data_IF_779677017345
#
_entry.id   IF_779677017345
#
_cell.length_a   1.000
_cell.length_b   1.000
_cell.length_c   1.000
_cell.angle_alpha   90.00
_cell.angle_beta   90.00
_cell.angle_gamma   90.00
#
_symmetry.space_group_name_H-M   'P 1'
#
loop_
_entity.id
_entity.type
_entity.pdbx_description
1 polymer ?
#
# COMPACT_ATOMS: atom_id res chain seq x y z
N UNK A 1 0.57 34.96 14.17
CA UNK A 1 -0.46 34.31 14.99
C UNK A 1 -0.48 33.40 14.76
N UNK A 2 -0.27 32.22 14.53
CA UNK A 2 -0.60 30.62 15.18
C UNK A 2 0.44 30.17 13.88
N UNK A 3 1.86 29.65 14.34
CA UNK A 3 2.45 28.69 13.70
C UNK A 3 3.35 27.77 14.79
N UNK A 4 2.87 27.72 15.87
CA UNK A 4 3.31 26.50 16.89
C UNK A 4 2.62 25.06 16.46
N UNK A 5 3.35 24.88 15.12
CA UNK A 5 3.17 23.40 14.34
C UNK A 5 3.87 22.77 15.98
N UNK A 6 3.34 22.19 16.29
CA UNK A 6 3.47 20.58 17.71
C UNK A 6 3.86 19.66 17.03
N UNK A 7 5.23 19.42 17.08
CA UNK A 7 5.39 18.41 16.41
C UNK A 7 4.90 16.64 17.02
N UNK A 8 4.64 15.69 16.58
CA UNK A 8 3.92 14.75 17.57
C UNK A 8 5.07 13.55 17.36
N UNK A 9 6.59 13.87 18.18
CA UNK A 9 6.40 12.48 18.00
C UNK A 9 6.36 11.52 17.96
N UNK A 10 7.03 9.95 17.49
CA UNK A 10 6.76 9.12 18.20
C UNK A 10 6.28 9.18 19.54
N UNK A 11 5.66 8.06 20.21
CA UNK A 11 5.10 7.91 21.36
C UNK A 11 6.25 8.18 22.43
N UNK A 12 6.27 8.09 23.28
CA UNK A 12 7.19 8.55 24.56
C UNK A 12 7.82 6.80 24.71
N UNK A 13 6.77 5.76 24.65
CA UNK A 13 7.16 4.87 24.64
C UNK A 13 8.30 3.94 23.30
N UNK A 14 7.64 4.53 22.35
CA UNK A 14 8.81 4.04 21.51
C UNK A 14 9.92 4.89 21.62
N UNK A 15 10.30 6.09 21.71
CA UNK A 15 11.40 7.07 22.23
C UNK A 15 12.17 6.16 23.11
N UNK A 16 11.18 5.85 24.28
CA UNK A 16 12.19 4.98 25.88
C UNK A 16 12.69 3.84 25.21
N UNK A 17 12.09 3.13 24.67
CA UNK A 17 12.60 2.06 24.23
C UNK A 17 13.95 1.92 22.92
N UNK A 18 13.62 2.75 22.06
CA UNK A 18 14.47 3.18 21.59
C UNK A 18 15.94 3.46 21.85
N UNK A 19 15.62 4.48 23.28
CA UNK A 19 17.04 4.55 23.72
C UNK A 19 17.61 3.09 24.63
N UNK A 20 16.78 2.06 25.26
CA UNK A 20 17.37 1.07 25.92
C UNK A 20 18.41 -0.03 24.51
N UNK A 21 19.15 -0.29 25.86
CA UNK A 21 20.49 -1.46 24.78
C UNK A 21 19.61 -2.41 24.84
N UNK A 22 20.10 -3.43 24.10
CA UNK A 22 19.42 -5.09 23.65
C UNK A 22 18.91 -5.68 24.78
N UNK A 23 20.38 -5.47 25.81
CA UNK A 23 19.43 -6.28 27.30
C UNK A 23 18.22 -5.81 27.98
N UNK A 24 18.38 -4.59 27.74
CA UNK A 24 17.16 -3.68 28.49
C UNK A 24 15.72 -4.29 27.40
N UNK A 25 15.81 -4.30 26.10
CA UNK A 25 14.53 -4.26 25.61
C UNK A 25 14.31 -5.79 25.51
N UNK A 26 15.06 -7.03 25.68
CA UNK A 26 15.21 -8.22 25.95
C UNK A 26 14.10 -8.67 27.21
N UNK A 27 14.77 -7.63 28.58
CA UNK A 27 14.15 -7.94 29.48
C UNK A 27 12.51 -6.97 29.78
N UNK A 28 12.29 -5.87 28.87
CA UNK A 28 11.42 -5.47 28.72
C UNK A 28 10.13 -6.30 27.87
N UNK A 29 10.33 -6.90 26.50
CA UNK A 29 9.99 -8.01 25.76
C UNK A 29 9.07 -8.84 26.44
N UNK A 30 9.91 -9.53 27.23
CA UNK A 30 9.78 -10.66 28.40
C UNK A 30 8.51 -10.41 29.71
N UNK A 31 8.20 -9.05 29.75
CA UNK A 31 7.17 -8.27 30.68
C UNK A 31 5.90 -8.44 30.32
N UNK A 32 4.67 -8.62 30.67
CA UNK A 32 3.49 -8.09 30.47
C UNK A 32 3.45 -6.69 30.16
N UNK A 33 3.43 -6.43 29.14
CA UNK A 33 3.46 -4.55 28.55
C UNK A 33 3.17 -4.82 27.37
N UNK A 34 2.62 -3.32 26.74
CA UNK A 34 2.06 -3.35 25.03
C UNK A 34 3.65 -3.35 24.39
N UNK A 35 3.80 -4.47 23.40
CA UNK A 35 4.63 -4.46 22.65
C UNK A 35 5.35 -3.11 21.80
N UNK A 36 6.45 -3.17 21.30
CA UNK A 36 7.09 -2.25 20.86
C UNK A 36 7.43 -2.11 19.64
N UNK A 37 6.65 -1.96 18.31
CA UNK A 37 6.95 -2.23 17.36
C UNK A 37 7.95 -1.32 16.16
N UNK A 38 9.42 -1.38 16.37
CA UNK A 38 9.90 -0.56 15.93
C UNK A 38 10.39 -0.63 14.24
N UNK A 39 9.87 -0.08 13.72
CA UNK A 39 10.53 -0.26 12.28
C UNK A 39 11.30 0.73 11.18
N UNK A 40 11.28 0.31 10.60
CA UNK A 40 12.96 1.15 9.97
C UNK A 40 12.59 3.23 9.81
N UNK A 41 11.34 3.05 9.90
CA UNK A 41 10.85 4.58 9.37
C UNK A 41 10.64 5.07 11.20
N UNK A 42 10.90 4.63 12.07
CA UNK A 42 10.90 4.83 13.82
C UNK A 42 12.64 5.18 13.63
N UNK A 43 13.24 3.85 13.45
CA UNK A 43 14.50 4.06 13.61
C UNK A 43 15.18 5.59 12.91
N UNK A 44 15.35 5.62 11.47
CA UNK A 44 15.90 6.44 11.41
C UNK A 44 15.16 7.93 11.37
N UNK A 45 14.10 7.98 11.44
CA UNK A 45 13.31 9.13 12.44
C UNK A 45 14.39 9.65 13.70
N UNK A 46 14.20 8.16 14.35
CA UNK A 46 15.43 8.70 15.61
C UNK A 46 17.19 8.95 15.69
N UNK A 47 17.61 8.63 14.11
CA UNK A 47 18.97 8.79 13.45
C UNK A 47 18.98 9.93 13.35
N UNK A 48 18.16 10.61 12.47
CA UNK A 48 17.58 11.96 12.07
C UNK A 48 18.10 13.09 13.38
N UNK A 49 17.32 12.79 14.68
CA UNK A 49 17.16 13.43 15.31
C UNK A 49 18.45 13.70 16.28
N UNK A 50 19.23 12.38 16.54
CA UNK A 50 20.60 11.85 16.91
C UNK A 50 21.68 12.85 16.32
N UNK A 51 21.36 13.01 15.10
CA UNK A 51 22.13 13.81 14.50
C UNK A 51 22.49 15.10 14.55
N UNK A 52 21.10 15.42 14.74
CA UNK A 52 20.73 16.75 14.80
C UNK A 52 21.42 17.82 16.07
N UNK A 53 21.56 16.34 17.16
CA UNK A 53 21.80 16.71 18.87
C UNK A 53 22.84 16.62 18.55
N UNK A 54 23.80 15.47 18.37
CA UNK A 54 25.26 15.92 17.84
C UNK A 54 25.98 16.80 17.21
N UNK A 55 25.15 17.53 16.52
CA UNK A 55 25.73 18.78 16.20
C UNK A 55 25.64 20.13 16.69
N UNK A 56 24.84 20.22 17.73
CA UNK A 56 24.60 21.59 18.29
C UNK A 56 25.40 21.39 19.98
N UNK A 57 26.04 22.32 20.13
CA UNK A 57 26.27 23.29 21.46
C UNK A 57 25.27 23.75 21.89
N UNK A 58 24.49 24.64 21.88
CA UNK A 58 23.18 25.34 21.81
C UNK A 58 21.95 25.09 21.51
N UNK A 59 21.14 24.96 22.47
CA UNK A 59 19.55 23.98 22.28
C UNK A 59 18.76 25.03 21.71
N UNK A 60 18.58 25.72 20.70
CA UNK A 60 17.71 26.80 20.10
C UNK A 60 17.38 26.22 19.21
N UNK A 61 15.69 25.64 19.49
CA UNK A 61 15.07 25.26 18.63
C UNK A 61 14.71 25.88 17.26
N UNK A 62 15.15 26.77 16.57
CA UNK A 62 15.08 27.17 15.13
C UNK A 62 16.19 26.74 14.47
N UNK A 63 17.18 26.13 15.09
CA UNK A 63 18.65 25.31 14.41
C UNK A 63 18.49 24.34 13.77
N UNK A 64 17.34 23.33 14.25
CA UNK A 64 16.97 22.07 13.70
C UNK A 64 16.92 21.92 12.43
N UNK A 65 15.56 22.63 11.86
CA UNK A 65 14.88 22.72 10.44
C UNK A 65 16.63 22.83 9.06
N UNK A 66 17.38 23.98 9.46
CA UNK A 66 18.70 23.94 8.20
C UNK A 66 19.22 22.92 8.16
N UNK A 67 19.23 22.14 9.48
CA UNK A 67 20.40 20.45 9.16
C UNK A 67 19.17 19.66 8.83
N UNK A 68 18.40 19.25 9.36
CA UNK A 68 17.38 18.08 8.32
C UNK A 68 17.32 17.99 7.16
N UNK A 69 17.23 19.30 6.21
CA UNK A 69 17.82 19.12 5.06
C UNK A 69 18.91 18.68 4.27
N UNK A 70 20.16 18.95 5.23
CA UNK A 70 21.47 18.25 4.75
C UNK A 70 21.29 16.22 4.97
N UNK A 71 20.47 16.00 6.30
CA UNK A 71 20.32 14.55 6.22
C UNK A 71 19.27 14.05 5.19
N UNK A 72 18.67 15.25 4.90
CA UNK A 72 17.17 14.42 4.09
C UNK A 72 17.52 14.03 2.34
N UNK A 73 19.04 14.59 1.89
CA UNK A 73 19.45 14.48 0.49
C UNK A 73 20.43 13.01 0.93
N UNK A 74 20.79 12.60 1.98
CA UNK A 74 21.06 11.20 2.07
C UNK A 74 19.94 9.58 1.42
N UNK A 75 20.36 8.85 0.90
CA UNK A 75 19.16 7.99 0.33
C UNK A 75 19.05 7.24 1.38
N UNK A 76 19.04 7.05 2.59
CA UNK A 76 18.81 6.37 3.69
C UNK A 76 17.99 7.13 3.91
N UNK A 77 17.27 7.92 4.04
CA UNK A 77 15.84 8.76 4.69
C UNK A 77 15.02 9.37 3.93
N UNK A 78 15.21 8.81 2.60
CA UNK A 78 14.10 9.17 1.28
C UNK A 78 12.58 8.44 1.31
N UNK A 79 12.89 7.05 1.92
CA UNK A 79 11.96 6.14 1.86
C UNK A 79 11.00 6.02 3.31
N UNK A 80 11.36 6.95 3.99
CA UNK A 80 11.20 6.71 5.74
C UNK A 80 8.98 7.25 5.26
N UNK A 81 8.45 8.11 4.71
CA UNK A 81 7.84 8.10 4.11
C UNK A 81 6.57 7.08 3.26
N UNK A 82 7.50 6.22 2.92
CA UNK A 82 6.77 4.83 2.02
C UNK A 82 6.60 4.19 3.22
N UNK A 83 7.92 3.71 3.82
CA UNK A 83 7.99 2.49 5.02
C UNK A 83 6.68 3.27 6.32
N UNK A 84 6.77 4.17 6.46
CA UNK A 84 5.87 4.90 7.40
C UNK A 84 3.91 4.69 6.83
N UNK A 85 4.36 4.84 6.05
CA UNK A 85 2.94 4.33 5.28
C UNK A 85 2.29 2.90 5.12
N UNK A 86 3.53 2.03 4.43
CA UNK A 86 3.69 0.57 4.63
C UNK A 86 2.85 0.16 6.05
N UNK A 87 3.35 0.47 7.05
CA UNK A 87 3.55 0.16 8.25
C UNK A 87 2.29 0.40 9.38
N UNK A 88 1.54 1.57 8.08
CA UNK A 88 0.54 2.49 9.16
C UNK A 88 0.74 3.41 10.25
N UNK A 89 2.07 3.91 10.31
CA UNK A 89 2.84 4.55 11.13
C UNK A 89 2.53 5.87 10.63
N UNK A 90 0.70 6.49 11.34
CA UNK A 90 0.49 7.68 10.40
C UNK A 90 1.46 8.83 11.34
N UNK A 91 2.08 8.59 12.62
CA UNK A 91 2.62 9.89 13.10
C UNK A 91 3.89 9.69 12.62
N UNK A 92 4.19 8.70 12.42
CA UNK A 92 6.22 8.51 11.30
C UNK A 92 5.91 9.73 10.33
N UNK A 93 4.96 9.18 9.83
CA UNK A 93 4.33 9.60 8.58
C UNK A 93 4.28 11.17 8.10
N UNK A 94 3.26 11.93 9.21
CA UNK A 94 2.74 13.32 9.82
C UNK A 94 4.32 13.91 9.99
N UNK A 95 5.08 13.06 11.28
CA UNK A 95 6.52 13.82 11.69
C UNK A 95 7.46 13.79 10.21
N UNK A 96 7.90 12.81 9.47
CA UNK A 96 8.60 13.29 8.44
C UNK A 96 8.19 14.17 7.21
N UNK A 97 6.86 13.57 7.21
CA UNK A 97 6.72 14.82 6.25
C UNK A 97 6.95 16.72 6.66
N UNK A 98 6.50 17.03 8.04
CA UNK A 98 6.29 17.78 8.50
C UNK A 98 8.35 18.46 8.36
N UNK A 99 9.37 17.29 8.89
CA UNK A 99 10.22 17.79 8.77
C UNK A 99 10.85 17.91 7.54
N UNK A 100 10.21 17.39 6.69
CA UNK A 100 11.16 17.97 5.24
C UNK A 100 11.14 16.93 3.97
N UNK A 101 11.10 15.45 4.68
CA UNK A 101 11.29 14.38 4.30
C UNK A 101 10.48 14.17 2.69
N UNK A 102 11.21 14.40 1.59
CA UNK A 102 10.33 14.10 -0.12
C UNK A 102 9.31 13.09 0.11
N UNK A 103 8.34 13.19 -0.37
CA UNK A 103 7.65 11.93 -1.00
C UNK A 103 6.67 11.84 -2.43
N UNK A 104 7.01 10.62 -2.92
CA UNK A 104 5.97 10.27 -4.21
C UNK A 104 5.17 9.94 -4.24
N UNK A 105 4.02 9.29 -5.16
CA UNK A 105 3.47 8.52 -5.41
C UNK A 105 3.25 7.07 -4.78
N UNK A 106 4.39 6.63 -4.28
CA UNK A 106 5.12 5.06 -3.74
C UNK A 106 4.36 5.69 -2.20
N UNK A 107 4.18 6.46 -1.65
CA UNK A 107 3.54 6.81 -0.45
C UNK A 107 1.77 6.62 -0.58
N UNK A 108 1.31 6.92 -0.85
CA UNK A 108 -0.13 6.15 -1.54
C UNK A 108 -0.17 4.49 -1.96
N UNK A 109 0.30 4.22 -2.86
CA UNK A 109 0.27 3.14 -2.99
C UNK A 109 0.90 2.17 -1.93
N UNK A 110 1.66 2.33 -1.04
CA UNK A 110 2.41 1.78 -0.06
C UNK A 110 1.02 1.89 1.27
N UNK A 111 0.60 2.97 1.13
CA UNK A 111 -0.97 3.13 2.30
C UNK A 111 -1.67 2.08 1.61
N UNK A 112 -2.05 2.28 0.51
CA UNK A 112 -2.94 1.53 -0.22
C UNK A 112 -2.97 0.08 0.09
N UNK A 113 -1.93 -0.30 -0.57
CA UNK A 113 -1.51 -1.76 -0.61
C UNK A 113 -1.62 -2.03 0.88
N UNK A 114 -1.41 -1.63 1.83
CA UNK A 114 -1.76 -2.38 3.17
C UNK A 114 -2.49 -2.03 4.23
N UNK A 115 -3.26 -1.17 3.13
CA UNK A 115 -5.02 -0.83 4.00
C UNK A 115 -5.27 0.17 5.22
N UNK A 116 -3.75 1.09 5.49
CA UNK A 116 -4.09 2.20 6.26
C UNK A 116 -4.67 3.46 5.29
N UNK A 117 -6.24 3.49 5.60
CA UNK A 117 -6.54 4.02 4.87
C UNK A 117 -6.22 6.12 5.54
N UNK A 118 -6.17 6.36 6.49
CA UNK A 118 -6.03 7.14 7.56
C UNK A 118 -4.19 7.62 7.01
N UNK A 119 -3.04 6.99 7.00
CA UNK A 119 -1.99 7.30 6.15
C UNK A 119 -2.33 7.91 4.56
N UNK A 120 -3.32 7.19 3.97
CA UNK A 120 -3.54 7.93 2.39
C UNK A 120 -3.74 8.72 2.62
N UNK A 121 -5.08 9.28 3.81
CA UNK A 121 -5.96 10.05 3.56
C UNK A 121 -5.03 11.75 3.84
N UNK A 122 -4.02 11.53 5.12
CA UNK A 122 -2.79 12.44 5.36
C UNK A 122 -2.26 12.34 3.79
N UNK A 123 -1.84 11.55 3.16
CA UNK A 123 -0.68 11.71 1.73
C UNK A 123 -1.64 12.62 1.29
N UNK A 124 -2.90 12.25 0.60
CA UNK A 124 -3.61 12.82 0.11
C UNK A 124 -4.02 14.72 -0.10
N UNK A 125 -4.37 14.68 1.48
CA UNK A 125 -4.67 16.16 1.67
C UNK A 125 -3.32 17.22 1.64
N UNK A 126 -2.39 16.50 2.19
CA UNK A 126 -0.92 17.02 1.75
C UNK A 126 -0.27 17.23 0.22
N UNK A 127 -0.83 16.89 -0.46
CA UNK A 127 0.29 17.33 -1.72
C UNK A 127 -0.01 16.25 -2.49
N UNK A 128 0.71 15.03 -1.35
CA UNK A 128 1.27 13.94 -2.36
C UNK A 128 0.72 13.45 -3.65
N UNK A 129 1.63 13.06 -4.90
CA UNK A 129 0.75 12.63 -5.42
C UNK A 129 0.50 11.05 -6.02
N UNK A 130 -0.74 10.66 -6.41
CA UNK A 130 -1.03 9.29 -7.01
C UNK A 130 -0.95 8.75 -8.25
N UNK A 131 -1.64 7.92 -8.41
CA UNK A 131 -1.59 7.18 -9.91
C UNK A 131 -2.63 6.09 -10.05
N UNK A 132 -2.69 5.49 -10.66
CA UNK A 132 -3.68 4.28 -11.07
C UNK A 132 -2.95 2.56 -10.39
N UNK A 133 -1.98 2.78 -9.61
CA UNK A 133 -1.34 2.11 -8.65
C UNK A 133 -1.82 1.69 -7.56
N UNK A 134 -2.71 2.80 -6.95
CA UNK A 134 -2.92 3.33 -5.23
C UNK A 134 -4.17 2.52 -5.75
N UNK A 135 -5.49 2.77 -6.76
CA UNK A 135 -6.46 2.18 -6.86
C UNK A 135 -6.52 0.85 -7.21
N UNK A 136 -4.98 -0.03 -8.08
CA UNK A 136 -4.67 -1.56 -8.41
C UNK A 136 -4.15 -2.18 -7.27
N UNK A 137 -3.86 -1.27 -6.29
CA UNK A 137 -2.91 -2.06 -5.35
C UNK A 137 -3.95 -2.20 -3.95
N UNK A 138 -5.44 -1.13 -3.69
CA UNK A 138 -6.18 -1.44 -2.75
C UNK A 138 -7.08 -2.65 -3.59
N UNK A 139 -7.51 -2.59 -4.19
CA UNK A 139 -8.34 -3.52 -4.97
C UNK A 139 -7.59 -5.16 -4.92
N UNK A 140 -6.04 -5.34 -5.34
CA UNK A 140 -5.42 -6.22 -4.90
C UNK A 140 -5.34 -7.06 -3.89
N UNK A 141 -5.75 -6.06 -2.94
CA UNK A 141 -5.45 -6.71 -1.34
C UNK A 141 -6.65 -6.60 -0.18
N UNK A 142 -7.83 -6.08 -1.45
CA UNK A 142 -9.25 -6.09 -0.57
C UNK A 142 -9.43 -4.58 -0.03
N UNK A 143 -8.54 -4.12 0.01
CA UNK A 143 -8.78 -2.88 0.88
C UNK A 143 -9.58 -1.39 0.73
N UNK A 144 -11.05 -1.85 0.66
CA UNK A 144 -12.16 -1.67 -0.01
C UNK A 144 -12.15 0.16 0.46
N UNK A 145 -12.47 0.09 1.44
CA UNK A 145 -12.18 1.28 2.14
C UNK A 145 -11.09 2.66 2.04
N UNK A 146 -10.48 1.95 1.34
CA UNK A 146 -8.88 2.78 0.29
C UNK A 146 -9.21 3.28 -0.51
N UNK A 147 -10.11 1.77 -1.65
CA UNK A 147 -10.43 1.91 -2.58
C UNK A 147 -11.01 3.27 -3.23
N UNK A 148 -12.65 2.97 -2.60
CA UNK A 148 -13.76 3.87 -2.20
C UNK A 148 -12.63 5.31 -2.01
N UNK A 149 -11.64 5.23 -1.11
CA UNK A 149 -11.44 7.09 -0.66
C UNK A 149 -10.99 7.33 -2.21
N UNK A 150 -9.74 6.55 -2.28
CA UNK A 150 -8.82 7.07 -3.65
C UNK A 150 -9.85 7.51 -4.97
N UNK A 151 -10.42 6.44 -5.29
CA UNK A 151 -11.95 6.80 -6.52
C UNK A 151 -12.39 7.74 -6.00
N UNK A 152 -13.40 8.47 -4.89
CA UNK A 152 -13.84 9.55 -4.97
C UNK A 152 -13.36 10.61 -5.09
N UNK A 153 -11.99 10.58 -4.56
CA UNK A 153 -11.07 11.51 -4.31
C UNK A 153 -10.00 12.26 -5.55
N UNK A 154 -10.64 11.61 -6.40
CA UNK A 154 -10.18 11.65 -7.96
C UNK A 154 -8.93 10.99 -8.34
N UNK A 155 -8.43 9.74 -7.46
CA UNK A 155 -7.71 9.27 -8.01
C UNK A 155 -7.66 8.25 -9.12
N UNK A 156 -7.08 8.14 -10.73
CA UNK A 156 -7.25 7.37 -11.51
C UNK A 156 -7.14 6.19 -10.97
N UNK A 157 -7.58 5.31 -12.18
CA UNK A 157 -7.73 4.02 -11.98
C UNK A 157 -7.50 2.96 -13.58
N UNK A 158 -7.41 2.05 -13.87
CA UNK A 158 -7.00 0.99 -15.12
C UNK A 158 -7.60 -0.11 -14.74
N UNK A 159 -7.45 -0.89 -15.83
CA UNK A 159 -7.97 -2.58 -15.57
C UNK A 159 -7.15 -3.39 -14.98
N UNK A 160 -6.00 -2.99 -14.17
CA UNK A 160 -5.29 -3.79 -13.61
C UNK A 160 -6.09 -3.54 -12.01
N UNK A 161 -7.06 -2.42 -12.00
CA UNK A 161 -7.97 -2.59 -10.85
C UNK A 161 -8.88 -3.37 -10.70
N UNK A 162 -9.57 -3.92 -11.69
CA UNK A 162 -10.18 -5.20 -11.80
C UNK A 162 -9.50 -6.45 -11.73
N UNK A 163 -8.72 -6.26 -12.76
CA UNK A 163 -7.87 -7.47 -12.61
C UNK A 163 -7.49 -8.28 -11.95
N UNK A 164 -7.09 -7.52 -10.55
CA UNK A 164 -5.94 -7.81 -9.62
C UNK A 164 -7.41 -8.34 -8.63
N UNK A 165 -8.27 -7.38 -8.75
CA UNK A 165 -9.64 -7.80 -7.47
C UNK A 165 -10.01 -9.13 -8.12
N UNK A 166 -10.13 -9.81 -9.31
CA UNK A 166 -10.46 -10.60 -9.74
C UNK A 166 -9.47 -11.75 -9.67
N UNK A 167 -8.36 -11.10 -9.61
CA UNK A 167 -6.98 -12.38 -9.60
C UNK A 167 -6.86 -13.30 -8.03
N UNK A 168 -7.57 -11.71 -7.17
CA UNK A 168 -7.81 -11.98 -5.52
C UNK A 168 -8.74 -12.54 -5.09
N UNK A 169 -9.80 -12.70 -5.92
CA UNK A 169 -11.36 -13.30 -5.16
C UNK A 169 -12.08 -11.74 -4.60
N UNK A 170 -11.56 -10.69 -4.45
CA UNK A 170 -12.02 -9.73 -3.87
C UNK A 170 -13.62 -9.33 -4.65
N UNK A 171 -14.78 -9.60 -5.00
CA UNK A 171 -15.83 -9.64 -5.14
C UNK A 171 -15.85 -8.41 -4.68
N UNK A 172 -16.12 -7.87 -3.69
CA UNK A 172 -16.70 -6.37 -3.47
C UNK A 172 -16.13 -4.89 -4.33
N UNK A 173 -14.53 -5.18 -4.31
CA UNK A 173 -13.59 -4.11 -5.15
C UNK A 173 -14.18 -4.34 -6.43
N UNK A 174 -14.14 -5.89 -7.16
CA UNK A 174 -14.36 -6.05 -8.68
C UNK A 174 -15.67 -5.40 -8.78
N UNK A 175 -17.15 -5.92 -8.14
CA UNK A 175 -18.43 -5.25 -8.46
C UNK A 175 -18.15 -3.31 -8.19
N UNK A 176 -17.61 -3.09 -7.18
CA UNK A 176 -17.37 -1.69 -6.88
C UNK A 176 -16.78 -0.91 -8.13
N UNK A 177 -15.49 -0.99 -8.63
CA UNK A 177 -14.62 -0.88 -9.37
C UNK A 177 -15.60 -1.24 -10.84
N UNK A 178 -16.34 -2.05 -11.34
CA UNK A 178 -16.85 -2.28 -12.36
C UNK A 178 -18.16 -1.08 -12.51
N UNK A 179 -19.02 -1.28 -11.51
CA UNK A 179 -20.19 -0.12 -11.56
C UNK A 179 -19.84 1.31 -11.51
N UNK A 180 -18.99 1.82 -11.19
CA UNK A 180 -18.70 3.03 -11.18
C UNK A 180 -17.48 3.27 -12.22
N UNK A 181 -17.52 2.86 -13.34
CA UNK A 181 -16.91 2.83 -14.00
C UNK A 181 -15.51 2.12 -14.87
N UNK A 182 -15.18 1.59 -14.12
CA UNK A 182 -13.30 0.83 -14.02
C UNK A 182 -13.60 -0.13 -15.41
N UNK A 183 -12.16 0.25 -15.88
CA UNK A 183 -12.33 -0.42 -17.62
C UNK A 183 -11.98 -1.82 -16.68
N UNK A 184 -11.71 -2.65 -18.18
CA UNK A 184 -11.61 -3.90 -17.73
C UNK A 184 -11.21 -4.84 -19.21
N UNK A 185 -10.53 -6.00 -18.79
CA UNK A 185 -10.30 -6.76 -20.64
C UNK A 185 -9.92 -7.59 -19.82
N UNK A 186 -9.49 -9.21 -20.83
CA UNK A 186 -9.51 -10.67 -21.37
C UNK A 186 -9.09 -10.76 -20.10
N UNK A 187 -7.47 -10.14 -19.03
CA UNK A 187 -6.71 -9.92 -17.91
C UNK A 187 -7.98 -10.39 -16.43
N UNK A 188 -8.99 -9.72 -16.65
CA UNK A 188 -10.17 -9.87 -15.52
C UNK A 188 -10.42 -11.64 -15.53
N UNK A 189 -10.90 -11.59 -16.54
CA UNK A 189 -11.50 -13.44 -16.54
C UNK A 189 -10.23 -14.51 -16.56
N UNK A 190 -9.55 -13.97 -17.28
CA UNK A 190 -7.81 -15.07 -17.18
C UNK A 190 -7.62 -14.73 -15.58
N UNK A 191 -7.29 -13.82 -15.07
CA UNK A 191 -7.10 -13.91 -13.82
C UNK A 191 -7.53 -14.63 -13.12
N UNK A 192 -8.86 -14.19 -13.04
CA UNK A 192 -10.00 -14.88 -11.73
C UNK A 192 -9.95 -16.42 -12.14
N UNK A 193 -9.20 -16.52 -13.30
CA UNK A 193 -9.74 -18.57 -13.96
C UNK A 193 -8.25 -19.25 -12.94
N UNK A 194 -7.04 -18.11 -13.47
CA UNK A 194 -5.73 -18.41 -12.95
C UNK A 194 -5.66 -19.29 -11.05
N UNK A 195 -6.62 -18.39 -10.47
CA UNK A 195 -6.49 -18.42 -9.32
C UNK A 195 -7.75 -18.71 -8.81
N UNK A 196 -8.52 -19.19 -9.48
CA UNK A 196 -9.67 -20.49 -8.85
C UNK A 196 -10.93 -19.30 -8.34
N UNK A 197 -11.17 -18.31 -8.67
CA UNK A 197 -11.94 -17.26 -8.35
C UNK A 197 -13.36 -17.26 -8.95
N UNK A 198 -13.84 -18.58 -9.34
CA UNK A 198 -15.17 -18.84 -10.14
C UNK A 198 -16.41 -17.41 -9.69
N UNK A 199 -16.32 -17.13 -8.74
CA UNK A 199 -17.49 -16.08 -8.16
C UNK A 199 -17.23 -15.12 -9.07
N UNK A 200 -15.89 -14.45 -9.19
CA UNK A 200 -15.44 -13.31 -10.23
C UNK A 200 -15.27 -13.70 -11.22
N UNK A 201 -15.22 -15.16 -11.88
CA UNK A 201 -15.02 -15.31 -13.09
C UNK A 201 -16.89 -14.86 -13.82
N UNK A 202 -17.52 -15.86 -13.34
CA UNK A 202 -19.08 -15.64 -13.35
C UNK A 202 -19.15 -14.32 -13.59
N UNK A 203 -18.97 -13.23 -12.39
CA UNK A 203 -19.55 -11.95 -12.48
C UNK A 203 -19.09 -11.55 -13.54
N UNK A 204 -17.47 -11.43 -14.33
CA UNK A 204 -17.43 -10.43 -14.93
C UNK A 204 -17.49 -10.89 -16.69
N UNK A 205 -18.13 -12.51 -16.47
CA UNK A 205 -18.46 -12.75 -17.80
C UNK A 205 -20.20 -12.37 -17.91
N UNK A 206 -21.08 -12.47 -16.72
CA UNK A 206 -22.21 -12.08 -17.01
C UNK A 206 -22.42 -10.57 -17.28
N UNK A 207 -21.73 -9.33 -16.80
CA UNK A 207 -21.94 -8.19 -17.08
C UNK A 207 -20.96 -7.57 -18.46
N UNK A 208 -20.20 -8.96 -19.19
CA UNK A 208 -20.25 -8.48 -20.51
C UNK A 208 -18.41 -8.29 -20.37
N UNK A 209 -17.35 -8.85 -19.42
CA UNK A 209 -16.14 -8.53 -19.40
C UNK A 209 -15.58 -9.55 -20.94
N UNK A 210 -14.66 -9.54 -21.63
CA UNK A 210 -14.04 -10.25 -22.46
C UNK A 210 -13.54 -11.07 -22.33
N UNK A 211 -13.43 -12.23 -22.91
CA UNK A 211 -12.33 -13.85 -22.32
C UNK A 211 -11.52 -13.93 -23.57
N UNK A 212 -10.73 -15.00 -23.38
CA UNK A 212 -9.74 -16.11 -24.62
C UNK A 212 -9.17 -17.04 -24.11
N UNK A 213 -8.46 -17.38 -24.52
CA UNK A 213 -8.26 -19.18 -24.53
C UNK A 213 -7.38 -18.99 -23.61
N UNK A 214 -6.35 -17.90 -22.49
CA UNK A 214 -6.00 -17.90 -21.61
C UNK A 214 -6.80 -18.08 -19.95
N UNK A 215 -8.29 -17.62 -20.38
CA UNK A 215 -9.31 -18.11 -19.32
C UNK A 215 -9.58 -19.35 -19.28
N UNK A 216 -9.54 -20.17 -20.43
CA UNK A 216 -9.74 -21.75 -20.30
C UNK A 216 -8.05 -22.33 -19.81
N UNK A 217 -7.17 -22.14 -20.77
CA UNK A 217 -5.77 -22.28 -20.13
C UNK A 217 -5.24 -22.07 -18.71
N UNK A 218 -5.42 -21.53 -18.53
CA UNK A 218 -5.26 -20.84 -16.84
C UNK A 218 -5.80 -21.81 -16.29
N UNK A 219 -6.97 -21.93 -15.83
CA UNK A 219 -8.19 -22.87 -15.12
C UNK A 219 -7.64 -24.04 -15.27
N UNK A 220 -7.04 -24.55 -16.65
CA UNK A 220 -6.56 -26.12 -16.88
C UNK A 220 -4.98 -26.39 -16.04
N UNK A 221 -4.24 -24.85 -16.52
CA UNK A 221 -3.08 -25.16 -15.82
C UNK A 221 -2.87 -25.35 -14.42
N UNK A 222 -3.47 -25.25 -13.59
CA UNK A 222 -3.84 -24.78 -12.32
C UNK A 222 -4.86 -25.51 -11.78
N UNK A 223 -5.41 -26.16 -12.53
CA UNK A 223 -6.37 -27.39 -11.66
C UNK A 223 -7.58 -26.37 -11.40
N UNK A 224 -8.42 -25.55 -11.55
CA UNK A 224 -9.23 -24.72 -11.12
C UNK A 224 -10.65 -25.37 -11.75
N UNK A 225 -10.83 -26.65 -11.30
CA UNK A 225 -12.13 -27.98 -11.94
C UNK A 225 -13.40 -26.78 -12.31
N UNK A 226 -13.67 -25.81 -11.33
CA UNK A 226 -14.42 -25.23 -11.35
C UNK A 226 -14.77 -24.28 -11.74
N UNK A 227 -13.50 -23.33 -12.56
CA UNK A 227 -13.36 -22.00 -13.45
C UNK A 227 -13.47 -23.11 -14.46
N UNK A 228 -13.19 -24.30 -15.25
CA UNK A 228 -13.34 -25.12 -15.84
C UNK A 228 -14.51 -25.36 -17.05
N UNK A 229 -14.71 -26.02 -15.78
CA UNK A 229 -16.37 -26.40 -16.07
C UNK A 229 -17.01 -25.26 -16.27
N UNK A 230 -17.17 -23.82 -15.88
CA UNK A 230 -18.07 -23.04 -15.94
C UNK A 230 -17.37 -22.22 -17.10
N UNK A 231 -16.26 -22.30 -18.15
CA UNK A 231 -15.09 -21.60 -18.86
C UNK A 231 -16.23 -22.58 -20.36
N UNK A 232 -16.22 -24.11 -19.87
CA UNK A 232 -16.46 -24.52 -20.81
C UNK A 232 -17.99 -24.53 -21.24
N UNK A 233 -18.63 -24.71 -20.50
CA UNK A 233 -20.00 -24.28 -20.37
C UNK A 233 -20.56 -23.30 -21.33
N UNK A 234 -19.94 -22.22 -20.75
CA UNK A 234 -20.24 -21.27 -21.64
C UNK A 234 -19.62 -20.57 -22.74
N UNK A 235 -18.78 -21.31 -23.75
CA UNK A 235 -18.14 -21.01 -24.98
C UNK A 235 -16.49 -20.42 -24.50
N UNK A 236 -16.24 -20.29 -23.72
CA UNK A 236 -14.84 -20.30 -23.70
C UNK A 236 -13.77 -20.89 -24.87
N UNK A 237 -12.88 -20.31 -25.53
CA UNK A 237 -12.25 -20.49 -26.64
C UNK A 237 -11.38 -21.38 -25.91
N UNK A 238 -10.86 -22.54 -25.86
CA UNK A 238 -9.72 -23.73 -25.84
C UNK A 238 -8.52 -23.52 -27.02
N UNK A 239 -7.77 -23.20 -26.08
CA UNK A 239 -6.88 -23.21 -26.83
C UNK A 239 -5.54 -23.91 -26.13
N UNK A 240 -4.98 -25.39 -26.27
CA UNK A 240 -3.85 -25.93 -26.52
C UNK A 240 -2.35 -24.96 -26.95
N UNK A 241 -1.91 -23.91 -26.14
CA UNK A 241 -0.49 -23.65 -26.87
C UNK A 241 0.22 -24.66 -27.92
N UNK A 242 0.03 -24.30 -28.80
CA UNK A 242 1.30 -24.74 -29.49
C UNK A 242 2.22 -24.35 -29.42
N UNK A 243 2.80 -25.38 -28.51
CA UNK A 243 4.66 -25.53 -28.11
C UNK A 243 5.31 -25.76 -29.59
N UNK A 244 5.54 -25.04 -30.32
CA UNK A 244 6.32 -25.23 -31.72
C UNK A 244 6.91 -23.61 -31.73
N UNK A 245 7.81 -23.75 -30.52
CA UNK A 245 9.52 -23.54 -31.13
C UNK A 245 10.18 -23.71 -30.20
#
# INVERSE_FOLDING_TARGET
MDDERTYELPSLLKTAYYACNKFERDKYDLQDVPDVNMRYCCESLFEIFKIDKNRNTGNDRRTMFSRSLIAINDKRFKTICEEAAFHGHINCLKLAHEIGVPWDDKVCDRAAISGYLECLQYARENGCPWNEQTCSNAALKGHMDCLIYARENGCPWDVDTCSNAALKGHMDCLIYARENGCPWDVETCSNAAMNGQKDCLIYARKNGCPWDEWTWGHAELFAHIDCLVYAQENGCPMAYPDFDD
#
